data_IF_559737149167
#
_entry.id   IF_559737149167
#
_cell.length_a   1.000
_cell.length_b   1.000
_cell.length_c   1.000
_cell.angle_alpha   90.00
_cell.angle_beta   90.00
_cell.angle_gamma   90.00
#
_symmetry.space_group_name_H-M   'P 1'
#
loop_
_entity.id
_entity.type
_entity.pdbx_description
1 polymer ?
#
# COMPACT_ATOMS: atom_id res chain seq x y z
N UNK A 1 42.30 60.19 -46.59
CA UNK A 1 41.28 59.01 -46.61
C UNK A 1 42.21 58.15 -46.87
N UNK A 2 41.87 57.84 -45.52
CA UNK A 2 42.75 56.35 -45.33
C UNK A 2 41.65 55.18 -44.82
N UNK A 3 41.11 54.16 -45.64
CA UNK A 3 39.87 53.41 -45.66
C UNK A 3 39.81 52.26 -44.30
N UNK A 4 38.63 51.91 -44.20
CA UNK A 4 38.82 50.39 -42.64
C UNK A 4 38.15 49.82 -43.49
N UNK A 5 39.29 48.49 -43.19
CA UNK A 5 39.06 47.51 -42.85
C UNK A 5 39.86 46.31 -42.06
N UNK A 6 40.02 46.68 -40.78
CA UNK A 6 40.63 46.30 -39.43
C UNK A 6 39.17 45.20 -38.84
N UNK A 7 38.60 44.27 -39.82
CA UNK A 7 37.46 43.30 -38.56
C UNK A 7 37.41 42.02 -39.36
N UNK A 8 37.65 41.06 -38.43
CA UNK A 8 37.25 39.50 -37.95
C UNK A 8 38.33 38.61 -38.96
N UNK A 9 39.62 38.66 -38.61
CA UNK A 9 40.09 37.01 -38.23
C UNK A 9 40.68 36.24 -36.90
N UNK A 10 40.13 36.30 -36.00
CA UNK A 10 40.25 35.92 -34.47
C UNK A 10 38.55 34.85 -34.48
N UNK A 11 39.46 33.67 -33.68
CA UNK A 11 38.27 32.65 -33.30
C UNK A 11 37.71 31.41 -34.22
N UNK A 12 38.20 30.50 -34.90
CA UNK A 12 38.17 30.02 -34.97
C UNK A 12 38.94 28.83 -34.47
N UNK A 13 38.31 27.86 -33.18
CA UNK A 13 38.94 26.56 -32.68
C UNK A 13 38.21 26.49 -31.15
N UNK A 14 36.97 26.46 -31.17
CA UNK A 14 36.27 25.75 -29.68
C UNK A 14 35.29 25.82 -30.07
N UNK A 15 34.89 25.00 -31.24
CA UNK A 15 33.98 23.70 -30.92
C UNK A 15 34.39 22.35 -30.58
N UNK A 16 34.75 22.08 -29.08
CA UNK A 16 34.49 20.79 -28.76
C UNK A 16 33.78 20.47 -27.96
N UNK A 17 32.90 20.29 -28.84
CA UNK A 17 31.36 19.44 -28.41
C UNK A 17 31.59 18.83 -27.44
N UNK A 18 31.11 19.27 -26.16
CA UNK A 18 30.77 18.54 -24.93
C UNK A 18 29.65 17.80 -25.25
N UNK A 19 29.79 16.47 -25.49
CA UNK A 19 29.12 15.13 -25.70
C UNK A 19 28.42 15.06 -23.98
N UNK A 20 27.78 15.88 -23.89
CA UNK A 20 27.15 15.26 -22.39
C UNK A 20 26.35 13.93 -22.33
N UNK A 21 27.39 13.13 -22.11
CA UNK A 21 27.09 11.90 -21.26
C UNK A 21 26.04 12.20 -20.31
N UNK A 22 24.75 11.88 -20.86
CA UNK A 22 23.22 11.61 -19.91
C UNK A 22 24.12 11.07 -18.85
N UNK A 23 24.53 11.46 -17.50
CA UNK A 23 25.00 10.03 -16.43
C UNK A 23 23.93 9.96 -16.43
N UNK A 24 24.11 8.04 -16.44
CA UNK A 24 23.07 7.23 -16.47
C UNK A 24 22.33 7.08 -15.08
N UNK A 25 21.85 7.41 -15.05
CA UNK A 25 20.94 7.73 -13.63
C UNK A 25 21.17 5.92 -13.00
N UNK A 26 21.62 5.75 -11.89
CA UNK A 26 21.74 4.64 -11.48
C UNK A 26 20.87 3.89 -10.97
N UNK A 27 20.65 2.73 -11.40
CA UNK A 27 19.30 1.27 -11.68
C UNK A 27 18.37 1.84 -10.02
N UNK A 28 17.13 2.00 -10.23
CA UNK A 28 16.52 2.28 -9.19
C UNK A 28 16.59 0.72 -8.39
N UNK A 29 17.59 0.97 -6.54
CA UNK A 29 17.04 -0.22 -5.47
C UNK A 29 15.37 -1.13 -6.31
N UNK A 30 15.59 -2.57 -6.14
CA UNK A 30 14.51 -3.25 -6.05
C UNK A 30 13.67 -2.84 -5.07
N UNK A 31 12.03 -3.60 -5.46
CA UNK A 31 11.22 -3.39 -4.32
C UNK A 31 11.57 -4.49 -2.89
N UNK A 32 11.26 -3.88 -1.32
CA UNK A 32 11.74 -5.02 -0.70
C UNK A 32 10.89 -6.02 -0.60
N UNK A 33 9.24 -5.87 -1.09
CA UNK A 33 8.53 -6.87 -0.85
C UNK A 33 8.25 -7.74 -1.93
N UNK A 34 9.38 -7.42 -3.06
CA UNK A 34 9.64 -8.70 -4.42
C UNK A 34 10.56 -10.09 -4.24
N UNK A 35 10.93 -9.73 -2.98
CA UNK A 35 12.01 -10.63 -2.34
C UNK A 35 10.93 -11.49 -0.84
N UNK A 36 9.43 -10.69 -0.63
CA UNK A 36 8.92 -11.41 0.31
C UNK A 36 8.18 -13.16 -0.66
N UNK A 37 7.77 -14.23 -0.17
CA UNK A 37 7.16 -15.46 -0.94
C UNK A 37 5.93 -15.17 -0.50
N UNK A 38 4.89 -15.32 -1.21
CA UNK A 38 3.26 -15.66 -1.05
C UNK A 38 3.13 -16.33 -0.68
N UNK A 39 1.92 -16.41 -0.02
CA UNK A 39 1.21 -17.86 0.55
C UNK A 39 1.31 -18.95 -0.46
N UNK A 40 1.53 -20.74 -0.14
CA UNK A 40 1.99 -21.60 -1.73
C UNK A 40 0.68 -21.64 -2.02
N UNK A 41 0.26 -21.33 -2.82
CA UNK A 41 -1.29 -21.77 -3.70
C UNK A 41 -2.56 -21.12 -2.82
N UNK A 42 -2.15 -19.61 -2.59
CA UNK A 42 -2.95 -18.99 -2.25
C UNK A 42 -4.28 -19.18 -2.52
N UNK A 43 -5.16 -19.21 -2.11
CA UNK A 43 -6.63 -19.45 -2.22
C UNK A 43 -7.34 -18.09 -1.57
N UNK A 44 -7.89 -17.33 -2.64
CA UNK A 44 -8.61 -16.06 -2.37
C UNK A 44 -10.34 -16.95 -1.84
N UNK A 45 -10.98 -17.96 -2.08
CA UNK A 45 -12.34 -18.37 -1.49
C UNK A 45 -11.64 -18.85 -0.03
N UNK A 46 -10.96 -19.72 0.18
CA UNK A 46 -10.53 -19.80 1.72
C UNK A 46 -10.45 -18.78 2.84
N UNK A 47 -9.95 -17.61 2.31
CA UNK A 47 -9.29 -16.16 2.49
C UNK A 47 -10.45 -15.51 2.82
N UNK A 48 -11.49 -15.82 2.25
CA UNK A 48 -12.48 -14.50 2.27
C UNK A 48 -13.05 -14.58 3.75
N UNK A 49 -14.07 -13.51 3.58
CA UNK A 49 -14.82 -13.33 4.81
C UNK A 49 -13.93 -12.55 5.99
N UNK A 50 -14.57 -12.45 7.23
CA UNK A 50 -14.02 -11.32 8.32
C UNK A 50 -12.62 -11.47 8.65
N UNK A 51 -11.85 -10.42 9.05
CA UNK A 51 -10.35 -10.33 9.56
C UNK A 51 -10.24 -9.45 10.66
N UNK A 52 -9.87 -9.42 11.81
CA UNK A 52 -9.70 -8.47 12.81
C UNK A 52 -8.37 -8.13 12.22
N UNK A 53 -7.91 -6.64 12.67
CA UNK A 53 -6.45 -6.48 12.89
C UNK A 53 -5.81 -6.60 14.07
N UNK A 54 -4.67 -7.61 14.68
CA UNK A 54 -4.46 -7.28 15.65
C UNK A 54 -2.96 -6.15 15.59
N UNK A 55 -2.73 -6.22 14.60
CA UNK A 55 -1.35 -5.56 15.40
C UNK A 55 -0.81 -4.88 13.58
N UNK A 56 0.05 -4.15 13.72
CA UNK A 56 1.37 -3.46 12.24
C UNK A 56 2.46 -3.29 12.70
N UNK A 57 3.67 -4.03 12.07
CA UNK A 57 4.80 -2.86 12.26
C UNK A 57 5.35 -2.49 10.96
N UNK A 58 5.52 -1.39 11.79
CA UNK A 58 6.07 -0.14 10.10
C UNK A 58 6.73 0.73 11.05
N UNK A 59 7.93 1.17 10.41
CA UNK A 59 8.65 2.34 10.14
C UNK A 59 7.65 3.62 9.77
N UNK A 60 6.61 3.44 9.64
CA UNK A 60 6.15 5.04 9.26
C UNK A 60 6.18 5.50 10.49
N UNK A 61 6.37 6.78 10.60
CA UNK A 61 6.16 8.06 11.54
C UNK A 61 5.02 8.25 12.23
N UNK A 62 4.08 8.47 11.33
CA UNK A 62 2.69 8.24 11.50
C UNK A 62 1.92 7.63 12.40
N UNK A 63 2.37 6.11 12.31
CA UNK A 63 2.01 5.17 13.22
C UNK A 63 2.25 4.90 14.56
N UNK A 64 3.76 5.51 14.74
CA UNK A 64 4.46 5.59 15.18
C UNK A 64 4.20 6.84 16.50
N UNK A 65 3.96 7.50 16.33
CA UNK A 65 3.39 8.77 16.96
C UNK A 65 2.01 8.91 17.44
N UNK A 66 0.90 8.18 16.19
CA UNK A 66 -0.53 8.55 16.95
C UNK A 66 -0.87 7.00 16.61
N UNK A 67 0.18 6.57 16.70
CA UNK A 67 -0.32 4.80 17.27
C UNK A 67 -1.58 4.86 18.79
N UNK A 68 -0.88 5.89 19.68
CA UNK A 68 -2.05 5.40 21.18
C UNK A 68 -3.54 5.45 20.72
N UNK A 69 -3.80 5.94 19.02
CA UNK A 69 -4.86 6.25 18.43
C UNK A 69 -5.72 5.40 17.67
N UNK A 70 -4.78 4.57 17.96
CA UNK A 70 -5.55 3.34 16.78
C UNK A 70 -6.89 2.94 17.42
N UNK A 71 -7.89 2.32 15.98
CA UNK A 71 -9.30 2.38 16.34
C UNK A 71 -9.47 0.75 16.15
N UNK A 72 -10.35 -0.18 16.70
CA UNK A 72 -10.67 -1.70 16.34
C UNK A 72 -10.64 -1.27 14.79
N UNK A 73 -9.84 -2.50 14.27
CA UNK A 73 -10.34 -2.35 12.63
C UNK A 73 -10.56 -3.51 11.94
N UNK A 74 -11.80 -4.22 11.49
CA UNK A 74 -12.26 -5.01 10.53
C UNK A 74 -11.92 -5.08 8.97
N UNK A 75 -11.76 -6.33 8.43
CA UNK A 75 -11.77 -6.26 7.39
C UNK A 75 -13.11 -7.30 6.86
N UNK A 76 -13.86 -6.91 5.98
CA UNK A 76 -14.50 -8.19 5.43
C UNK A 76 -14.11 -8.12 3.74
N UNK A 77 -13.56 -9.72 3.35
CA UNK A 77 -13.13 -9.65 1.96
C UNK A 77 -13.81 -10.66 1.11
N UNK A 78 -14.28 -10.34 -0.03
CA UNK A 78 -14.90 -11.06 -1.02
C UNK A 78 -14.06 -11.10 -2.11
N UNK A 79 -13.87 -12.30 -2.86
CA UNK A 79 -13.36 -12.95 -4.08
C UNK A 79 -13.93 -12.00 -5.08
N UNK A 80 -13.31 -11.49 -5.91
CA UNK A 80 -14.08 -10.65 -7.61
C UNK A 80 -13.37 -11.63 -8.38
N UNK A 81 -13.53 -13.03 -8.84
CA UNK A 81 -12.52 -13.31 -9.90
C UNK A 81 -11.37 -13.38 -9.31
N UNK A 82 -10.29 -12.83 -9.90
CA UNK A 82 -8.73 -13.04 -9.72
C UNK A 82 -8.45 -11.90 -8.50
N UNK A 83 -9.34 -10.77 -8.25
CA UNK A 83 -9.04 -9.68 -7.60
C UNK A 83 -9.79 -9.94 -6.54
N UNK A 84 -9.82 -9.03 -5.08
CA UNK A 84 -10.17 -9.10 -3.62
C UNK A 84 -11.40 -7.96 -3.20
N UNK A 85 -12.21 -8.01 -3.81
CA UNK A 85 -13.41 -6.83 -2.71
C UNK A 85 -12.88 -6.85 -1.37
N UNK A 86 -12.70 -5.51 -0.99
CA UNK A 86 -12.35 -5.87 0.64
C UNK A 86 -13.19 -4.20 1.54
N UNK A 87 -13.80 -5.03 2.00
CA UNK A 87 -14.26 -3.67 3.06
C UNK A 87 -13.30 -3.46 4.32
N UNK A 88 -13.41 -2.36 4.69
CA UNK A 88 -12.44 -1.66 5.66
C UNK A 88 -12.86 -1.52 6.79
N UNK A 89 -14.13 -1.31 8.09
CA UNK A 89 -14.57 -0.74 8.97
C UNK A 89 -13.49 -0.36 9.99
N UNK A 90 -13.82 1.00 10.37
CA UNK A 90 -13.16 1.38 11.51
C UNK A 90 -14.08 2.44 12.28
N UNK A 91 -14.22 2.21 13.12
CA UNK A 91 -14.48 3.35 14.55
C UNK A 91 -13.97 4.88 14.26
N UNK A 92 -14.54 5.62 13.69
CA UNK A 92 -13.67 6.69 13.93
C UNK A 92 -14.66 8.10 14.55
N UNK A 93 -14.17 8.92 15.90
CA UNK A 93 -15.03 9.27 16.83
C UNK A 93 -16.18 9.19 17.31
N UNK A 94 -16.74 7.67 17.27
CA UNK A 94 -17.73 6.83 17.83
C UNK A 94 -18.46 6.58 16.59
N UNK A 95 -18.03 6.66 15.25
CA UNK A 95 -19.18 6.71 14.19
C UNK A 95 -18.27 5.49 13.32
N UNK A 96 -19.07 4.43 12.96
CA UNK A 96 -18.63 3.62 11.55
C UNK A 96 -18.32 3.88 10.48
N UNK A 97 -17.04 3.74 9.88
CA UNK A 97 -16.35 4.30 8.47
C UNK A 97 -16.25 2.70 7.76
N UNK A 98 -16.67 2.33 6.56
CA UNK A 98 -16.75 2.10 5.62
C UNK A 98 -15.90 2.14 4.89
N UNK A 99 -14.40 1.71 4.68
CA UNK A 99 -13.87 2.29 2.60
C UNK A 99 -13.58 0.87 2.18
N UNK A 100 -14.11 0.92 1.11
CA UNK A 100 -13.72 -0.35 -0.09
C UNK A 100 -13.00 -0.02 -0.84
N UNK A 101 -12.27 -0.67 -1.34
CA UNK A 101 -11.20 -1.13 -1.97
C UNK A 101 -11.11 -2.14 -3.14
N UNK A 102 -10.66 -2.09 -4.10
CA UNK A 102 -10.10 -3.57 -4.89
C UNK A 102 -9.05 -3.77 -5.09
N UNK A 103 -8.10 -5.39 -4.27
CA UNK A 103 -7.20 -5.48 -4.11
C UNK A 103 -6.68 -6.18 -5.16
N UNK A 104 -6.30 -5.82 -7.00
CA UNK A 104 -6.35 -6.20 -8.11
C UNK A 104 -5.28 -7.05 -7.95
N UNK A 105 -5.59 -8.02 -8.44
CA UNK A 105 -4.39 -9.74 -8.61
C UNK A 105 -3.37 -9.12 -9.57
N UNK A 106 -2.48 -9.74 -9.23
CA UNK A 106 -0.72 -9.79 -9.59
C UNK A 106 -0.21 -10.71 -10.37
N UNK A 107 0.97 -10.63 -10.80
CA UNK A 107 0.99 -11.77 -11.83
C UNK A 107 1.60 -13.23 -11.28
N UNK A 108 1.67 -12.99 -9.25
CA UNK A 108 1.89 -14.58 -9.05
C UNK A 108 0.64 -14.27 -7.62
N UNK A 109 0.07 -15.59 -7.91
CA UNK A 109 -1.16 -15.92 -6.70
C UNK A 109 -0.72 -15.05 -5.22
N UNK A 110 -1.32 -14.66 -4.54
CA UNK A 110 -1.43 -14.09 -3.07
C UNK A 110 -0.55 -13.01 -3.42
N UNK A 111 -0.53 -12.20 -4.33
CA UNK A 111 0.26 -10.82 -4.93
C UNK A 111 -1.00 -10.20 -4.89
N UNK A 112 -0.88 -8.85 -4.45
CA UNK A 112 -2.20 -7.61 -4.95
C UNK A 112 -1.40 -6.55 -5.10
N UNK A 113 -2.17 -5.44 -6.01
CA UNK A 113 -2.12 -4.09 -6.35
C UNK A 113 -2.97 -3.44 -5.85
N UNK A 114 -3.41 -2.73 -4.70
CA UNK A 114 -4.26 -1.13 -4.27
C UNK A 114 -3.64 -0.20 -5.26
N UNK A 115 -4.67 0.28 -5.56
CA UNK A 115 -4.02 1.95 -6.37
C UNK A 115 -5.26 3.16 -5.72
N UNK A 116 -3.70 3.52 -5.03
CA UNK A 116 -4.21 4.92 -3.80
C UNK A 116 -4.34 6.03 -5.26
N UNK A 117 -5.37 6.58 -4.40
CA UNK A 117 -5.58 8.11 -4.99
C UNK A 117 -4.61 8.96 -5.50
N UNK A 118 -4.00 10.13 -5.69
CA UNK A 118 -3.74 11.53 -5.39
C UNK A 118 -1.90 10.88 -4.97
N UNK A 119 -1.69 11.31 -4.15
CA UNK A 119 0.24 12.05 -3.36
C UNK A 119 0.71 10.70 -2.94
N UNK A 120 -0.60 9.97 -2.36
CA UNK A 120 -0.54 8.50 -1.59
C UNK A 120 0.28 7.54 -2.38
N UNK A 121 0.05 7.23 -3.77
CA UNK A 121 0.64 5.89 -4.60
C UNK A 121 0.28 5.07 -4.21
N UNK A 122 0.49 4.01 -5.12
CA UNK A 122 -0.13 2.84 -5.59
C UNK A 122 0.70 1.93 -3.69
N UNK A 123 0.72 0.64 -4.05
CA UNK A 123 0.50 -0.03 -2.37
C UNK A 123 0.27 -1.50 -3.23
N UNK A 124 1.84 -2.33 -3.11
CA UNK A 124 2.09 -3.60 -3.45
C UNK A 124 1.43 -4.28 -2.07
N UNK A 125 1.00 -5.60 -2.11
CA UNK A 125 0.26 -6.40 -1.26
C UNK A 125 1.05 -7.67 -1.54
N UNK A 126 1.43 -8.71 -0.54
CA UNK A 126 1.44 -9.91 -0.45
C UNK A 126 0.97 -10.86 0.62
N UNK A 127 0.13 -11.66 0.57
CA UNK A 127 -0.40 -12.75 1.89
C UNK A 127 0.90 -13.51 1.64
N UNK A 128 1.23 -13.22 2.90
CA UNK A 128 2.97 -14.16 3.60
C UNK A 128 2.61 -15.24 3.47
N UNK A 129 1.73 -15.39 4.49
CA UNK A 129 1.67 -16.87 5.35
C UNK A 129 -0.26 -16.56 6.01
N UNK A 130 -0.31 -17.46 5.41
CA UNK A 130 -2.16 -17.51 6.31
C UNK A 130 -2.55 -19.39 6.63
N UNK A 131 -3.13 -19.62 7.39
CA UNK A 131 -4.27 -20.64 8.13
C UNK A 131 -5.51 -20.51 7.32
N UNK A 132 -5.76 -19.54 6.55
CA UNK A 132 -7.17 -19.72 6.49
C UNK A 132 -7.97 -19.37 7.61
N UNK A 133 -7.82 -19.98 8.53
CA UNK A 133 -8.72 -20.24 9.75
C UNK A 133 -8.48 -19.39 11.08
N UNK A 134 -7.28 -19.07 11.26
CA UNK A 134 -6.96 -18.57 12.34
C UNK A 134 -6.26 -16.99 11.88
N UNK A 135 -5.13 -17.09 11.74
CA UNK A 135 -4.55 -15.59 11.27
C UNK A 135 -3.94 -16.07 9.69
N UNK A 136 -3.56 -14.30 9.59
CA UNK A 136 -3.03 -14.10 8.41
C UNK A 136 -1.76 -13.20 8.47
N UNK A 137 -0.72 -13.03 7.81
CA UNK A 137 0.30 -12.17 7.48
C UNK A 137 0.28 -11.30 6.39
N UNK A 138 -0.15 -10.17 6.53
CA UNK A 138 0.03 -9.84 4.97
C UNK A 138 1.24 -8.66 5.03
N UNK A 139 2.32 -8.42 3.64
CA UNK A 139 3.29 -7.54 3.81
C UNK A 139 2.78 -6.54 2.83
N UNK A 140 2.71 -5.05 3.01
CA UNK A 140 2.25 -4.37 2.30
C UNK A 140 3.55 -2.98 2.19
N UNK A 141 3.98 -2.91 0.61
CA UNK A 141 5.02 -1.82 0.66
C UNK A 141 4.26 -0.12 -0.42
N UNK A 142 4.75 0.67 0.30
CA UNK A 142 3.94 1.82 -0.25
C UNK A 142 4.89 3.00 -0.25
N UNK A 143 5.59 3.63 -1.11
CA UNK A 143 6.53 4.34 -1.54
C UNK A 143 7.82 4.07 -0.79
N UNK A 144 8.35 2.75 -1.01
CA UNK A 144 9.20 1.90 -0.63
C UNK A 144 9.65 1.64 1.08
N UNK A 145 8.55 1.38 1.80
CA UNK A 145 8.30 1.74 3.35
C UNK A 145 7.33 0.52 3.34
N UNK A 146 8.18 -0.64 3.89
CA UNK A 146 7.38 -1.71 3.91
C UNK A 146 6.67 -2.00 5.64
N UNK A 147 5.22 -2.65 5.31
CA UNK A 147 5.37 -2.90 6.77
C UNK A 147 4.26 -4.77 6.23
N UNK A 148 4.17 -4.61 8.13
CA UNK A 148 3.41 -6.04 8.63
C UNK A 148 2.34 -6.21 8.87
N UNK A 149 1.16 -7.03 8.89
CA UNK A 149 -0.04 -6.60 9.37
C UNK A 149 -0.28 -7.98 9.96
N UNK A 150 -1.07 -8.19 10.59
CA UNK A 150 -1.29 -9.67 11.57
C UNK A 150 -2.60 -9.68 11.60
N UNK A 151 -3.60 -10.05 10.93
CA UNK A 151 -5.05 -10.81 11.01
C UNK A 151 -5.03 -11.62 11.78
N UNK A 152 -6.67 -11.72 12.32
CA UNK A 152 -6.98 -13.16 13.33
C UNK A 152 -8.21 -13.16 12.84
N UNK A 153 -8.84 -14.78 12.82
CA UNK A 153 -10.24 -14.63 12.85
C UNK A 153 -11.00 -14.52 13.57
N UNK A 154 -10.36 -14.60 15.21
CA UNK A 154 -11.01 -14.64 15.98
C UNK A 154 -9.99 -13.60 17.21
N UNK A 155 -10.41 -12.87 18.01
CA UNK A 155 -9.81 -12.61 19.24
C UNK A 155 -9.94 -13.24 20.84
N UNK A 156 -8.74 -14.13 21.45
CA UNK A 156 -6.98 -13.12 21.36
C UNK A 156 -6.88 -14.12 19.85
N UNK A 157 -5.79 -13.86 19.25
CA UNK A 157 -4.79 -14.62 18.25
C UNK A 157 -3.73 -15.41 19.23
N UNK A 158 -4.18 -16.60 18.29
CA UNK A 158 -3.38 -17.66 19.04
C UNK A 158 -1.53 -17.48 19.11
N UNK A 159 -1.22 -17.72 20.37
CA UNK A 159 0.42 -17.87 20.05
C UNK A 159 1.36 -18.13 18.85
N UNK A 160 0.54 -19.40 17.91
CA UNK A 160 1.21 -19.42 17.24
C UNK A 160 1.22 -18.78 16.09
N UNK A 161 0.25 -17.54 16.23
CA UNK A 161 -0.14 -16.40 15.27
C UNK A 161 1.05 -15.17 15.38
N UNK A 162 1.12 -14.81 16.97
CA UNK A 162 1.76 -14.13 17.47
C UNK A 162 3.74 -14.28 17.34
N UNK A 163 3.97 -15.62 17.55
CA UNK A 163 5.23 -15.84 17.07
C UNK A 163 5.52 -15.69 15.57
N UNK A 164 4.57 -16.37 14.91
CA UNK A 164 4.79 -16.41 13.47
C UNK A 164 4.84 -15.10 13.05
N UNK A 165 4.30 -13.98 13.52
CA UNK A 165 4.35 -12.49 13.27
C UNK A 165 5.44 -11.93 13.61
N UNK A 166 6.03 -12.25 15.14
CA UNK A 166 7.58 -11.42 15.27
C UNK A 166 8.57 -12.48 14.74
N UNK A 167 8.72 -13.67 14.41
CA UNK A 167 9.74 -14.03 13.38
C UNK A 167 9.83 -13.09 11.92
N UNK A 168 8.04 -12.79 11.15
CA UNK A 168 8.60 -12.16 10.19
C UNK A 168 8.96 -10.76 10.21
N UNK A 169 8.44 -10.15 11.24
CA UNK A 169 8.75 -8.66 11.57
C UNK A 169 10.46 -8.61 11.23
N UNK A 170 11.06 -9.31 11.95
CA UNK A 170 12.80 -9.65 11.96
C UNK A 170 13.42 -9.82 11.17
N UNK A 171 12.69 -10.45 10.36
CA UNK A 171 13.36 -11.07 8.46
C UNK A 171 12.86 -9.89 7.72
N UNK A 172 12.32 -8.58 8.06
CA UNK A 172 12.46 -7.23 7.34
C UNK A 172 13.01 -6.35 8.03
N UNK A 173 13.89 -6.74 9.01
CA UNK A 173 14.53 -5.93 9.90
C UNK A 173 13.59 -4.67 10.83
N UNK A 174 12.37 -4.95 10.79
CA UNK A 174 11.25 -4.25 11.85
C UNK A 174 12.03 -5.46 13.37
N UNK A 175 11.70 -4.25 14.41
CA UNK A 175 11.89 -4.33 15.79
C UNK A 175 10.60 -4.67 16.49
N UNK A 176 10.69 -4.55 17.85
CA UNK A 176 9.65 -4.57 18.30
C UNK A 176 8.58 -3.74 18.69
N UNK A 177 9.48 -1.89 18.89
CA UNK A 177 9.09 -0.96 19.07
C UNK A 177 8.83 -0.85 17.69
N UNK A 178 8.83 -1.05 16.51
CA UNK A 178 7.91 -0.85 15.30
C UNK A 178 6.35 -1.55 15.44
N UNK A 179 6.11 -2.06 16.50
CA UNK A 179 4.82 -3.02 16.78
C UNK A 179 3.76 -1.91 17.22
N UNK A 180 2.66 -2.21 17.02
CA UNK A 180 1.45 -1.46 17.22
C UNK A 180 0.75 -2.29 16.87
N UNK A 181 0.16 -2.61 18.11
CA UNK A 181 -1.26 -4.01 19.09
C UNK A 181 -2.67 -2.71 18.54
N UNK A 182 -3.46 -3.01 17.88
CA UNK A 182 -5.01 -2.31 17.80
C UNK A 182 -5.59 -2.92 18.94
N UNK A 183 -6.80 -2.19 19.30
CA UNK A 183 -7.34 -2.37 20.44
C UNK A 183 -8.14 -3.81 19.94
N UNK A 184 -8.71 -4.52 21.12
CA UNK A 184 -8.93 -5.68 21.17
C UNK A 184 -10.69 -5.68 20.84
N UNK A 185 -11.50 -4.44 21.00
CA UNK A 185 -13.00 -4.10 21.53
C UNK A 185 -12.98 -3.03 20.82
N UNK A 186 -14.45 -2.91 20.37
CA UNK A 186 -15.03 -1.47 19.91
C UNK A 186 -15.14 -1.89 18.30
N UNK A 187 -15.03 -2.87 17.63
CA UNK A 187 -15.10 -3.02 16.56
C UNK A 187 -16.61 -2.81 15.97
N UNK A 188 -16.80 -2.58 14.74
CA UNK A 188 -17.88 -2.54 13.88
C UNK A 188 -18.14 -2.92 12.44
N UNK A 189 -19.15 -3.64 12.19
CA UNK A 189 -19.48 -4.46 10.75
C UNK A 189 -20.28 -3.78 9.59
N UNK A 190 -20.82 -2.38 9.91
CA UNK A 190 -21.72 -1.71 9.42
C UNK A 190 -21.42 -0.41 9.72
N UNK A 191 -21.61 0.41 8.25
CA UNK A 191 -21.57 1.85 7.93
C UNK A 191 -22.74 2.09 7.40
N UNK A 192 -23.55 3.48 7.55
CA UNK A 192 -24.21 3.61 7.08
C UNK A 192 -23.87 4.71 5.75
N UNK A 193 -24.95 5.02 4.78
CA UNK A 193 -24.61 5.12 3.77
C UNK A 193 -23.49 6.87 3.67
N UNK A 194 -23.97 7.50 4.35
CA UNK A 194 -22.84 8.77 4.55
C UNK A 194 -21.61 8.67 5.35
N UNK A 195 -21.23 7.28 5.46
CA UNK A 195 -19.79 6.99 6.20
C UNK A 195 -19.08 5.93 5.40
N UNK A 196 -19.41 6.23 4.44
CA UNK A 196 -18.99 4.60 2.94
C UNK A 196 -17.55 5.61 2.17
N UNK A 197 -16.62 5.18 2.05
CA UNK A 197 -15.54 5.54 1.49
C UNK A 197 -15.24 5.00 0.28
N UNK A 198 -15.61 5.19 -1.03
CA UNK A 198 -15.57 4.10 -2.13
C UNK A 198 -13.95 4.43 -3.15
N UNK A 199 -13.08 3.49 -2.51
CA UNK A 199 -11.78 3.79 -3.71
C UNK A 199 -11.51 3.27 -4.85
N UNK A 200 -12.56 2.93 -5.80
CA UNK A 200 -13.21 2.57 -7.07
C UNK A 200 -13.55 3.89 -7.97
N UNK A 201 -14.41 4.81 -7.32
CA UNK A 201 -15.66 5.65 -7.96
C UNK A 201 -14.69 6.82 -8.44
N UNK A 202 -13.50 6.82 -9.19
CA UNK A 202 -12.69 7.49 -9.61
C UNK A 202 -11.61 7.07 -10.82
N UNK A 203 -12.09 5.89 -10.95
CA UNK A 203 -11.33 5.55 -12.27
C UNK A 203 -12.34 5.61 -13.42
N UNK A 204 -13.65 5.65 -13.27
CA UNK A 204 -14.45 5.26 -14.73
C UNK A 204 -15.51 6.96 -14.97
N UNK A 205 -14.83 7.93 -13.81
CA UNK A 205 -15.11 9.56 -14.64
C UNK A 205 -15.19 9.86 -15.90
N UNK A 206 -15.37 9.31 -17.01
CA UNK A 206 -15.06 10.39 -18.06
C UNK A 206 -16.20 11.44 -17.68
N UNK A 207 -15.56 12.53 -18.29
CA UNK A 207 -16.18 14.01 -17.61
C UNK A 207 -17.77 13.55 -18.09
N UNK A 208 -18.45 13.98 -16.82
CA UNK A 208 -19.87 14.55 -17.73
C UNK A 208 -19.92 16.05 -18.17
N UNK A 209 -20.18 15.76 -19.30
CA UNK A 209 -21.07 17.22 -20.34
C UNK A 209 -21.62 18.26 -19.62
N UNK A 210 -21.17 19.19 -19.01
CA UNK A 210 -22.09 20.27 -18.43
C UNK A 210 -23.58 19.88 -19.33
N UNK A 211 -24.83 19.91 -19.05
CA UNK A 211 -25.95 20.58 -19.58
C UNK A 211 -25.74 22.13 -19.99
N UNK A 212 -25.93 22.14 -21.76
CA UNK A 212 -26.03 23.34 -22.25
C UNK A 212 -27.06 24.30 -21.69
N UNK A 213 -26.77 25.46 -21.55
CA UNK A 213 -28.07 26.23 -21.24
C UNK A 213 -29.23 26.68 -21.94
N UNK A 214 -29.73 26.53 -21.76
CA UNK A 214 -30.96 26.90 -22.58
C UNK A 214 -31.66 28.26 -22.42
#
# INVERSE_FOLDING_TARGET
MLTPWTALLLTLLLAGGSVSQRARRPPRPASRISTIQPQVNFDAHQFAGTWLLVAVASSCRFLQEQGHRAEATLLHVVPQGADMAVSTFQKLDGICWQVRQLYRDGEVLGRFLLQARGARGAVNMVVGETDYQGFAILYLEQKRQLSVKLYARSLPPSDSALSAFEQRIQRVNLTEDHVLFFPKYGFCEAADQFHVLDGEWYSNRGHPSAPSPR
#
